data_IF_842027200565
#
_entry.id   IF_842027200565
#
_cell.length_a   1.000
_cell.length_b   1.000
_cell.length_c   1.000
_cell.angle_alpha   90.00
_cell.angle_beta   90.00
_cell.angle_gamma   90.00
#
_symmetry.space_group_name_H-M   'P 1'
#
loop_
_entity.id
_entity.type
_entity.pdbx_description
1 polymer ?
#
# COMPACT_ATOMS: atom_id res chain seq x y z
N UNK A 1 10.17 -6.78 -10.57
CA UNK A 1 9.90 -7.83 -9.42
C UNK A 1 8.21 -8.13 -9.71
N UNK A 2 7.91 -9.75 -9.55
CA UNK A 2 6.59 -9.79 -9.20
C UNK A 2 5.93 -9.74 -7.72
N UNK A 3 4.77 -8.55 -7.60
CA UNK A 3 4.54 -8.30 -6.15
C UNK A 3 3.53 -9.08 -6.34
N UNK A 4 3.30 -9.83 -4.68
CA UNK A 4 2.43 -10.50 -4.55
C UNK A 4 2.15 -10.27 -2.98
N UNK A 5 0.52 -9.96 -2.66
CA UNK A 5 -0.05 -9.50 -1.45
C UNK A 5 -0.03 -10.75 -0.47
N UNK A 6 -0.07 -10.46 0.92
CA UNK A 6 -0.52 -11.73 1.95
C UNK A 6 -1.93 -11.59 1.91
N UNK A 7 -2.44 -12.90 2.57
CA UNK A 7 -4.16 -12.69 2.47
C UNK A 7 -4.70 -11.15 3.65
N UNK A 8 -3.39 -11.05 4.77
CA UNK A 8 -4.12 -10.10 5.46
C UNK A 8 -3.70 -8.74 5.09
N UNK A 9 -3.10 -8.64 4.10
CA UNK A 9 -2.52 -7.22 3.06
C UNK A 9 -3.93 -6.82 2.34
N UNK A 10 -4.51 -8.28 2.01
CA UNK A 10 -6.07 -7.37 0.85
C UNK A 10 -7.18 -7.22 1.85
N UNK A 11 -7.37 -7.99 3.38
CA UNK A 11 -8.17 -7.40 4.43
C UNK A 11 -7.87 -5.92 4.63
N UNK A 12 -6.71 -5.77 5.29
CA UNK A 12 -5.72 -5.03 5.48
C UNK A 12 -6.78 -3.39 4.49
N UNK A 13 -6.34 -3.71 2.98
CA UNK A 13 -6.67 -2.38 1.96
C UNK A 13 -8.48 -2.40 2.10
N UNK A 14 -9.22 -3.52 2.09
CA UNK A 14 -10.53 -3.26 2.05
C UNK A 14 -11.10 -2.69 3.26
N UNK A 15 -10.31 -3.45 4.16
CA UNK A 15 -10.59 -2.13 5.49
C UNK A 15 -10.47 -0.30 5.51
N UNK A 16 -9.72 -0.41 5.24
CA UNK A 16 -9.03 1.09 4.95
C UNK A 16 -9.98 1.55 3.95
N UNK A 17 -9.97 1.25 2.66
CA UNK A 17 -10.62 1.58 1.89
C UNK A 17 -12.50 1.98 2.22
N UNK A 18 -12.90 1.04 2.61
CA UNK A 18 -13.69 0.96 3.33
C UNK A 18 -14.38 2.44 4.15
N UNK A 19 -13.09 1.85 5.47
CA UNK A 19 -13.39 3.21 6.69
C UNK A 19 -13.21 4.68 5.65
N UNK A 20 -12.44 4.96 4.96
CA UNK A 20 -12.06 6.48 3.83
C UNK A 20 -12.95 6.50 3.23
N UNK A 21 -14.38 5.32 2.28
CA UNK A 21 -15.01 5.57 1.49
C UNK A 21 -16.61 5.93 2.26
N UNK A 22 -17.11 5.48 3.27
CA UNK A 22 -17.47 6.28 4.62
C UNK A 22 -17.25 7.58 4.68
N UNK A 23 -16.17 8.15 4.63
CA UNK A 23 -15.92 9.66 5.00
C UNK A 23 -15.62 10.69 3.77
N UNK A 24 -15.03 10.21 2.81
CA UNK A 24 -15.03 10.67 1.74
C UNK A 24 -14.75 9.55 0.82
N UNK A 25 -15.82 9.74 -0.50
CA UNK A 25 -15.30 8.89 -1.17
C UNK A 25 -14.46 9.17 -2.22
N UNK A 26 -14.38 10.34 -2.73
CA UNK A 26 -13.32 10.92 -3.37
C UNK A 26 -11.65 10.66 -2.98
N UNK A 27 -11.45 10.78 -1.47
CA UNK A 27 -10.39 10.98 -0.75
C UNK A 27 -9.88 9.50 -0.57
N UNK A 28 -10.72 7.83 -0.18
CA UNK A 28 -10.73 6.96 -0.84
C UNK A 28 -9.47 6.87 -1.67
N UNK A 29 -10.84 7.18 -2.79
CA UNK A 29 -10.00 6.64 -3.88
C UNK A 29 -8.46 7.40 -4.95
N UNK A 30 -8.27 8.29 -3.63
CA UNK A 30 -6.73 9.09 -4.15
C UNK A 30 -6.07 8.30 -3.20
N UNK A 31 -6.40 7.74 -2.08
CA UNK A 31 -5.26 7.23 -1.25
C UNK A 31 -5.19 5.50 -2.04
N UNK A 32 -6.16 4.83 -2.65
CA UNK A 32 -5.63 4.25 -3.46
C UNK A 32 -4.84 4.25 -4.47
N UNK A 33 -5.24 4.96 -5.14
CA UNK A 33 -4.59 5.30 -6.38
C UNK A 33 -2.91 5.67 -5.63
N UNK A 34 -2.83 6.31 -4.59
CA UNK A 34 -1.58 6.48 -3.98
C UNK A 34 -0.34 5.42 -3.85
N UNK A 35 -1.49 4.41 -2.86
CA UNK A 35 -1.10 2.84 -2.59
C UNK A 35 -0.59 2.24 -4.05
N UNK A 36 -1.38 2.03 -4.93
CA UNK A 36 -0.87 1.45 -6.05
C UNK A 36 0.02 1.94 -7.07
N UNK A 37 0.54 3.29 -6.69
CA UNK A 37 1.28 3.75 -7.07
C UNK A 37 2.90 3.65 -6.50
N UNK A 38 2.70 3.36 -5.37
CA UNK A 38 3.71 3.05 -4.25
C UNK A 38 4.20 1.80 -4.65
N UNK A 39 3.08 0.94 -5.02
CA UNK A 39 3.39 -0.75 -5.07
C UNK A 39 4.02 -1.03 -6.97
N UNK A 40 3.69 -0.40 -7.94
CA UNK A 40 3.90 0.14 -8.69
C UNK A 40 6.03 0.40 -8.74
N UNK A 41 6.38 1.35 -8.06
CA UNK A 41 7.50 1.70 -7.56
C UNK A 41 8.32 0.85 -6.69
N UNK A 42 7.56 0.28 -5.92
CA UNK A 42 8.46 -0.95 -4.88
C UNK A 42 8.94 -2.11 -6.21
N UNK A 43 7.63 -2.56 -7.35
CA UNK A 43 7.86 -3.15 -8.80
C UNK A 43 9.19 -3.18 -9.36
N UNK A 44 9.71 -1.95 -9.52
CA UNK A 44 11.09 -1.30 -10.12
C UNK A 44 12.09 -0.82 -9.29
N UNK A 45 11.93 -0.63 -7.97
CA UNK A 45 13.18 -0.24 -7.08
C UNK A 45 13.02 -1.04 -5.76
N UNK A 46 12.96 -2.30 -5.64
CA UNK A 46 12.50 -2.99 -4.51
C UNK A 46 13.39 -2.73 -3.18
N UNK A 47 14.52 -1.71 -3.05
CA UNK A 47 15.51 -1.31 -2.02
C UNK A 47 14.96 0.02 -1.42
N UNK A 48 13.94 0.45 -2.31
CA UNK A 48 13.14 1.98 -1.90
C UNK A 48 13.12 2.05 -0.12
N UNK A 49 12.33 1.16 0.13
CA UNK A 49 11.85 0.73 1.74
C UNK A 49 13.04 1.43 2.65
N UNK A 50 12.87 2.06 4.04
CA UNK A 50 13.56 2.28 5.11
C UNK A 50 13.49 0.91 5.83
N UNK A 51 14.30 0.40 6.40
CA UNK A 51 14.38 -0.96 6.76
C UNK A 51 13.93 -0.67 8.28
N UNK A 52 13.19 -1.29 8.63
CA UNK A 52 12.28 -1.31 10.28
C UNK A 52 12.67 -2.41 10.78
N UNK A 53 13.05 -3.63 10.50
CA UNK A 53 12.95 -4.77 11.08
C UNK A 53 13.74 -5.86 10.03
N UNK A 54 14.78 -6.85 10.55
CA UNK A 54 15.37 -7.91 9.50
C UNK A 54 14.19 -8.05 8.70
N UNK A 55 14.41 -8.63 7.48
CA UNK A 55 12.89 -8.63 6.05
C UNK A 55 12.07 -7.84 5.89
N UNK A 56 11.67 -6.86 6.51
CA UNK A 56 11.40 -5.75 6.54
C UNK A 56 11.61 -4.41 6.56
N UNK A 57 10.44 -3.39 5.14
CA UNK A 57 11.06 -2.05 5.04
C UNK A 57 10.15 -2.25 4.88
N UNK A 58 10.06 -0.30 5.35
CA UNK A 58 8.35 0.61 5.27
C UNK A 58 8.66 1.74 4.15
N UNK A 59 7.71 1.85 3.32
CA UNK A 59 7.44 2.79 3.06
C UNK A 59 6.78 4.04 3.42
N UNK A 60 7.32 5.13 3.54
CA UNK A 60 6.77 6.56 3.80
C UNK A 60 6.55 7.50 2.72
N UNK A 61 5.18 7.46 2.00
CA UNK A 61 4.79 7.84 0.94
C UNK A 61 4.96 9.73 0.88
#
# INVERSE_FOLDING_TARGET
MRITYSPRAVIDLAEIGRYLAERSPSGAAAVEKRMRTVVELIAQFPASGRSARPAVSVITP
#
